data_IF_531647581633
#
_entry.id   IF_531647581633
#
_cell.length_a   1.000
_cell.length_b   1.000
_cell.length_c   1.000
_cell.angle_alpha   90.00
_cell.angle_beta   90.00
_cell.angle_gamma   90.00
#
_symmetry.space_group_name_H-M   'P 1'
#
loop_
_entity.id
_entity.type
_entity.pdbx_description
1 polymer ?
#
# COMPACT_ATOMS: atom_id res chain seq x y z
N UNK A 1 3.16 -5.98 14.57
CA UNK A 1 4.51 -5.70 14.55
C UNK A 1 4.75 -5.46 13.07
N UNK A 2 5.21 -5.17 12.01
CA UNK A 2 5.13 -5.32 10.76
C UNK A 2 6.08 -6.38 10.20
N UNK A 3 5.19 -7.09 9.55
CA UNK A 3 5.05 -8.75 8.81
C UNK A 3 5.85 -8.98 8.17
N UNK A 4 7.04 -7.83 7.61
CA UNK A 4 8.53 -8.57 6.79
C UNK A 4 8.97 -7.01 7.18
N UNK A 5 10.70 -7.90 7.19
CA UNK A 5 11.56 -6.87 7.28
C UNK A 5 12.01 -5.94 6.45
N UNK A 6 11.50 -6.37 5.70
CA UNK A 6 11.59 -5.02 4.08
C UNK A 6 10.57 -4.18 3.35
N UNK A 7 10.06 -4.01 4.28
CA UNK A 7 8.83 -3.27 4.06
C UNK A 7 9.35 -1.50 4.24
N UNK A 8 9.01 -1.03 2.74
CA UNK A 8 9.75 0.41 2.88
C UNK A 8 8.21 1.30 2.74
N UNK A 9 8.09 2.84 3.69
CA UNK A 9 6.94 3.29 3.74
C UNK A 9 7.46 3.96 2.23
N UNK A 10 6.36 4.40 1.37
CA UNK A 10 6.25 5.33 0.06
C UNK A 10 5.56 6.23 -0.02
N UNK A 11 5.98 7.50 0.03
CA UNK A 11 5.17 8.43 -0.71
C UNK A 11 5.18 8.93 -1.99
N UNK A 12 4.87 8.12 -2.81
CA UNK A 12 4.41 7.74 -4.25
C UNK A 12 3.89 6.89 -4.04
N UNK A 13 2.46 7.19 -4.30
CA UNK A 13 1.73 6.01 -4.47
C UNK A 13 0.94 5.47 -6.09
N UNK A 14 1.48 6.41 -6.89
CA UNK A 14 1.17 6.58 -8.20
C UNK A 14 2.58 5.74 -8.95
N UNK A 15 3.68 4.95 -8.38
CA UNK A 15 4.32 4.65 -9.08
C UNK A 15 4.35 3.36 -8.22
N UNK A 16 3.41 2.30 -7.30
CA UNK A 16 2.94 1.40 -6.79
C UNK A 16 1.47 0.44 -7.68
N UNK A 17 1.69 1.33 -8.61
CA UNK A 17 0.32 0.44 -9.35
C UNK A 17 0.90 -0.91 -10.18
N UNK A 18 0.13 -1.99 -10.01
CA UNK A 18 0.85 -3.25 -10.01
C UNK A 18 1.31 -4.13 -9.21
N UNK A 19 1.98 -3.01 -7.67
CA UNK A 19 2.66 -3.52 -6.83
C UNK A 19 1.35 -3.86 -5.59
N UNK A 20 2.06 -4.95 -4.80
CA UNK A 20 1.82 -5.71 -3.49
C UNK A 20 1.97 -4.76 -2.31
N UNK A 21 0.96 -4.22 -1.81
CA UNK A 21 1.39 -3.18 -0.84
C UNK A 21 0.46 -3.66 0.57
N UNK A 22 0.91 -3.00 1.54
CA UNK A 22 -0.07 -3.31 3.13
C UNK A 22 -0.29 -1.27 2.83
N UNK A 23 -1.37 -1.61 3.82
CA UNK A 23 -1.78 -0.24 4.00
C UNK A 23 -2.29 -0.49 5.65
N UNK A 24 -1.71 0.88 6.49
CA UNK A 24 -1.65 0.76 7.39
C UNK A 24 -2.43 2.17 8.00
N UNK A 25 -3.16 2.33 9.47
CA UNK A 25 -3.64 3.49 10.00
C UNK A 25 -3.08 3.28 11.36
N UNK A 26 -2.85 4.71 11.66
CA UNK A 26 -2.45 4.80 13.53
C UNK A 26 -1.53 3.36 13.91
N UNK A 27 -0.84 3.14 13.39
CA UNK A 27 0.08 1.62 13.54
C UNK A 27 -0.40 0.56 13.86
N UNK A 28 -1.86 0.17 12.77
CA UNK A 28 -2.27 -1.08 12.45
C UNK A 28 -2.42 -1.25 11.27
N UNK A 29 -2.18 -2.76 10.85
CA UNK A 29 -2.35 -3.19 9.48
C UNK A 29 -3.46 -3.14 9.06
N UNK A 30 -4.36 -2.77 8.04
CA UNK A 30 -5.75 -2.20 7.87
C UNK A 30 -6.63 -3.46 6.57
N UNK A 31 -5.04 -3.45 5.52
CA UNK A 31 -5.97 -4.23 4.42
C UNK A 31 -3.95 -4.71 3.91
N UNK A 32 -3.80 -6.02 3.29
CA UNK A 32 -2.93 -5.94 2.18
C UNK A 32 -3.68 -6.02 0.63
N UNK A 33 -2.52 -6.04 -0.25
CA UNK A 33 -3.31 -6.07 -1.82
C UNK A 33 -2.58 -5.66 -2.46
N UNK A 34 -3.01 -5.61 -4.33
CA UNK A 34 -2.38 -4.59 -5.35
C UNK A 34 -3.09 -3.69 -5.32
N UNK A 35 -1.82 -2.26 -5.79
CA UNK A 35 -2.84 -1.28 -6.16
C UNK A 35 -3.25 -1.52 -7.22
N UNK A 36 -4.61 -0.86 -8.05
CA UNK A 36 -5.16 -1.17 -9.00
C UNK A 36 -4.94 -0.22 -9.72
N UNK A 37 -5.16 0.93 -8.94
CA UNK A 37 -4.38 2.37 -9.59
C UNK A 37 -4.51 3.03 -8.32
N UNK A 38 -3.53 4.72 -8.80
CA UNK A 38 -3.92 5.44 -7.89
C UNK A 38 -3.95 6.73 -8.59
N UNK A 39 -3.79 7.68 -7.88
CA UNK A 39 -4.05 9.19 -8.04
C UNK A 39 -2.72 10.13 -8.49
N UNK A 40 -2.42 10.64 -9.68
CA UNK A 40 -0.94 11.15 -10.29
C UNK A 40 0.05 12.00 -9.01
N UNK A 41 -0.96 12.49 -8.33
CA UNK A 41 -0.94 13.43 -7.00
C UNK A 41 -0.03 12.59 -5.59
N UNK A 42 -0.24 11.28 -5.66
CA UNK A 42 -0.49 10.32 -4.80
C UNK A 42 -0.99 10.66 -3.53
N UNK A 43 -2.37 11.06 -3.87
CA UNK A 43 -3.11 11.76 -2.89
C UNK A 43 -4.41 10.61 -2.30
N UNK A 44 -4.58 9.97 -3.29
CA UNK A 44 -5.41 8.70 -2.89
C UNK A 44 -4.83 7.33 -3.60
N UNK A 45 -5.16 5.79 -3.61
CA UNK A 45 -5.05 4.42 -4.19
C UNK A 45 -6.63 3.68 -4.27
N UNK A 46 -6.87 3.13 -4.97
CA UNK A 46 -7.66 2.54 -5.03
C UNK A 46 -6.68 0.41 -4.69
N UNK A 47 -6.93 0.03 -4.12
CA UNK A 47 -6.34 -1.21 -3.13
C UNK A 47 -7.30 -2.31 -3.84
N UNK A 48 -6.76 -3.82 -4.70
CA UNK A 48 -7.36 -4.53 -5.20
C UNK A 48 -7.31 -5.83 -3.78
N UNK A 49 -8.54 -5.85 -2.83
CA UNK A 49 -7.83 -6.85 -2.15
C UNK A 49 -7.48 -8.20 -2.27
N UNK A 50 -7.24 -9.21 -1.62
CA UNK A 50 -6.60 -10.17 -2.23
C UNK A 50 -7.78 -11.46 -1.94
N UNK A 51 -9.05 -11.11 -0.65
CA UNK A 51 -9.81 -11.96 -0.24
C UNK A 51 -11.36 -11.76 -0.65
N UNK A 52 -11.40 -10.19 -1.88
CA UNK A 52 -12.73 -10.24 -2.09
C UNK A 52 -12.20 -9.20 -3.69
N UNK A 53 -13.34 -9.23 -4.57
CA UNK A 53 -13.37 -8.65 -6.26
C UNK A 53 -13.31 -7.22 -6.09
N UNK A 54 -13.77 -6.98 -4.63
CA UNK A 54 -13.90 -5.24 -4.93
C UNK A 54 -12.57 -4.16 -4.30
N UNK A 55 -12.03 -3.53 -5.07
CA UNK A 55 -11.16 -2.72 -4.63
C UNK A 55 -11.67 -1.53 -3.75
N UNK A 56 -10.76 -0.91 -2.69
CA UNK A 56 -11.11 -0.12 -2.07
C UNK A 56 -10.41 1.40 -1.72
N UNK A 57 -10.71 2.32 -1.83
CA UNK A 57 -10.22 3.76 -2.00
C UNK A 57 -9.55 4.08 -0.62
N UNK A 58 -8.27 4.51 -0.51
CA UNK A 58 -7.65 4.56 0.90
C UNK A 58 -6.95 6.38 0.13
N UNK A 59 -7.04 7.03 1.23
CA UNK A 59 -6.78 8.49 1.10
C UNK A 59 -5.28 9.05 2.27
N UNK A 60 -4.46 9.60 1.73
CA UNK A 60 -3.50 9.86 2.62
C UNK A 60 -3.59 11.49 2.99
N UNK A 61 -5.17 11.98 3.04
CA UNK A 61 -5.16 12.85 4.13
C UNK A 61 -6.22 12.42 5.47
N UNK A 62 -6.66 11.21 5.54
CA UNK A 62 -7.39 10.46 6.43
C UNK A 62 -5.87 10.03 7.69
N UNK A 63 -4.45 10.02 6.72
CA UNK A 63 -3.50 9.34 8.04
C UNK A 63 -3.19 7.93 7.24
N UNK A 64 -3.76 7.51 6.01
CA UNK A 64 -3.26 5.76 5.66
C UNK A 64 -1.77 6.17 5.09
N UNK A 65 -0.87 5.00 5.60
CA UNK A 65 -0.34 5.04 5.29
C UNK A 65 0.34 3.69 4.31
N UNK A 66 0.97 3.65 3.53
CA UNK A 66 1.53 2.13 2.29
C UNK A 66 2.97 2.14 2.17
N UNK A 67 3.18 0.75 2.38
CA UNK A 67 4.29 0.18 2.31
C UNK A 67 4.23 -0.86 1.74
N UNK A 68 5.38 -0.77 1.05
CA UNK A 68 6.25 -1.95 -0.24
C UNK A 68 7.11 -2.73 -0.15
N UNK A 69 6.91 -4.17 0.15
CA UNK A 69 8.18 -4.59 0.16
C UNK A 69 8.91 -4.64 -1.09
N UNK A 70 10.45 -4.36 -0.78
CA UNK A 70 11.07 -4.19 -1.91
C UNK A 70 11.74 -4.60 -2.35
N UNK A 71 11.38 -6.07 -2.24
CA UNK A 71 12.18 -7.44 -2.76
C UNK A 71 13.44 -7.26 -2.21
N UNK A 72 14.30 -6.51 -1.96
CA UNK A 72 15.62 -6.73 -1.70
C UNK A 72 16.24 -7.69 -0.44
N UNK A 73 15.72 -9.15 -0.97
CA UNK A 73 16.65 -9.94 -0.44
C UNK A 73 18.11 -9.50 -0.47
N UNK A 74 18.32 -9.10 0.42
CA UNK A 74 20.06 -8.86 0.63
C UNK A 74 20.54 -10.09 0.22
N UNK A 75 21.36 -10.10 -0.50
CA UNK A 75 22.29 -10.72 -1.69
C UNK A 75 23.48 -11.40 -0.57
#
# INVERSE_FOLDING_TARGET
>A
MKTSSNLRLSSNWNELIGQNVEVWLAGQQIADGIVDTAAPDSSVLWLASRANTNRKLYDRATGYEVWVDSGESMS
#
